data_IF_833281217486
#
_entry.id   IF_833281217486
#
_cell.length_a   1.000
_cell.length_b   1.000
_cell.length_c   1.000
_cell.angle_alpha   90.00
_cell.angle_beta   90.00
_cell.angle_gamma   90.00
#
_symmetry.space_group_name_H-M   'P 1'
#
loop_
_entity.id
_entity.type
_entity.pdbx_description
1 polymer ?
#
# COMPACT_ATOMS: atom_id res chain seq x y z
N UNK A 1 6.32 -42.17 22.01
CA UNK A 1 5.96 -42.34 23.13
C UNK A 1 6.24 -43.18 24.17
N UNK A 2 7.32 -43.10 25.11
CA UNK A 2 6.76 -42.95 26.29
C UNK A 2 8.19 -42.00 26.89
N UNK A 3 9.28 -41.38 26.65
CA UNK A 3 10.37 -41.77 27.80
C UNK A 3 10.56 -40.39 27.58
N UNK A 4 10.11 -39.31 27.53
CA UNK A 4 10.35 -37.91 28.30
C UNK A 4 9.79 -37.00 29.17
N UNK A 5 8.52 -38.10 29.68
CA UNK A 5 7.99 -37.51 30.80
C UNK A 5 7.96 -37.94 32.61
N UNK A 6 9.36 -38.86 32.30
CA UNK A 6 9.91 -39.60 33.72
C UNK A 6 11.65 -38.37 34.21
N UNK A 7 11.76 -37.69 33.26
CA UNK A 7 12.89 -36.81 33.70
C UNK A 7 12.37 -35.55 34.07
N UNK A 8 11.33 -35.19 33.97
CA UNK A 8 11.07 -33.44 34.44
C UNK A 8 10.59 -33.76 35.80
N UNK A 9 10.17 -34.97 36.62
CA UNK A 9 9.22 -35.27 37.63
C UNK A 9 10.33 -35.12 38.46
N UNK A 10 11.80 -35.33 38.57
CA UNK A 10 13.11 -35.78 39.46
C UNK A 10 13.60 -34.23 39.85
N UNK A 11 13.67 -33.84 38.71
CA UNK A 11 14.23 -32.41 38.88
C UNK A 11 13.53 -32.01 39.86
N UNK A 12 12.60 -31.55 39.69
CA UNK A 12 11.49 -30.46 40.63
C UNK A 12 11.66 -30.64 42.08
N UNK A 13 11.98 -31.68 42.92
CA UNK A 13 12.40 -32.24 44.43
C UNK A 13 13.03 -32.08 45.05
N UNK A 14 14.07 -32.30 44.92
CA UNK A 14 15.73 -32.30 45.17
C UNK A 14 16.52 -31.16 45.80
N UNK A 15 15.82 -29.91 45.02
CA UNK A 15 16.92 -28.43 45.16
C UNK A 15 16.16 -27.30 45.43
N UNK A 16 15.37 -27.36 46.13
CA UNK A 16 14.64 -26.53 47.19
C UNK A 16 14.46 -27.53 48.83
N UNK A 17 15.80 -27.25 49.61
CA UNK A 17 15.82 -26.65 50.40
C UNK A 17 17.09 -26.43 50.98
N UNK A 18 18.18 -25.63 50.77
CA UNK A 18 19.68 -25.11 51.75
C UNK A 18 19.73 -23.77 51.31
N UNK A 19 19.16 -22.99 51.37
CA UNK A 19 19.86 -21.23 51.23
C UNK A 19 18.97 -19.93 51.75
N UNK A 20 18.32 -19.88 52.65
CA UNK A 20 17.79 -19.50 53.99
C UNK A 20 18.64 -18.88 54.40
N UNK A 21 18.98 -17.63 54.57
CA UNK A 21 19.17 -16.49 55.49
C UNK A 21 20.03 -15.40 54.78
N UNK A 22 21.11 -15.23 53.90
CA UNK A 22 21.77 -14.12 53.65
C UNK A 22 21.95 -13.67 51.95
N UNK A 23 21.30 -14.05 51.08
CA UNK A 23 21.49 -13.64 49.47
C UNK A 23 20.24 -12.25 49.29
N UNK A 24 19.28 -12.19 50.13
CA UNK A 24 18.11 -11.10 49.99
C UNK A 24 18.36 -9.65 49.49
N UNK A 25 19.52 -9.01 49.59
CA UNK A 25 19.57 -7.73 49.73
C UNK A 25 20.67 -7.64 48.35
N UNK A 26 21.69 -8.76 47.77
CA UNK A 26 22.28 -8.37 46.36
C UNK A 26 21.72 -9.11 45.56
N UNK A 27 21.08 -9.87 46.08
CA UNK A 27 20.03 -10.55 44.13
C UNK A 27 19.13 -9.40 44.35
N UNK A 28 18.41 -8.30 45.10
CA UNK A 28 17.36 -7.15 44.39
C UNK A 28 18.48 -5.99 43.97
N UNK A 29 19.53 -5.68 44.34
CA UNK A 29 20.62 -4.83 43.59
C UNK A 29 21.00 -5.39 41.91
N UNK A 30 21.53 -6.24 41.99
CA UNK A 30 21.23 -6.94 40.89
C UNK A 30 19.99 -7.42 40.10
N UNK A 31 19.01 -7.54 40.00
CA UNK A 31 17.69 -7.74 39.62
C UNK A 31 17.32 -6.33 38.42
N UNK A 32 17.66 -5.19 39.33
CA UNK A 32 17.21 -3.75 38.66
C UNK A 32 17.71 -3.40 37.07
N UNK A 33 18.70 -3.50 37.25
CA UNK A 33 20.23 -2.95 35.56
C UNK A 33 19.74 -4.23 35.06
N UNK A 34 19.37 -5.21 34.61
CA UNK A 34 19.06 -6.00 33.57
C UNK A 34 17.83 -6.56 33.02
N UNK A 35 16.56 -5.83 34.07
CA UNK A 35 15.47 -5.62 33.28
C UNK A 35 15.04 -5.23 32.07
N UNK A 36 15.42 -4.04 31.76
CA UNK A 36 15.14 -2.85 30.76
C UNK A 36 15.82 -3.70 29.45
N UNK A 37 17.13 -3.90 29.73
CA UNK A 37 17.65 -4.70 28.04
C UNK A 37 17.29 -5.78 27.31
N UNK A 38 16.71 -6.57 28.35
CA UNK A 38 16.33 -8.00 27.07
C UNK A 38 15.47 -7.89 26.68
N UNK A 39 14.56 -7.12 27.08
CA UNK A 39 12.98 -6.73 27.55
C UNK A 39 12.94 -6.13 25.78
N UNK A 40 14.00 -4.43 26.09
CA UNK A 40 13.73 -3.93 24.31
C UNK A 40 14.84 -4.58 23.40
N UNK A 41 15.74 -5.45 23.59
CA UNK A 41 16.11 -6.50 22.45
C UNK A 41 15.21 -7.13 21.84
N UNK A 42 14.49 -8.04 23.07
CA UNK A 42 13.15 -9.00 22.26
C UNK A 42 12.57 -8.33 21.72
N UNK A 43 11.93 -7.01 22.02
CA UNK A 43 10.87 -6.60 21.24
C UNK A 43 11.58 -5.93 19.89
N UNK A 44 12.86 -5.60 20.13
CA UNK A 44 13.40 -5.13 18.64
C UNK A 44 13.33 -6.37 17.60
N UNK A 45 13.65 -7.73 18.61
CA UNK A 45 14.08 -8.64 17.40
C UNK A 45 12.76 -9.22 16.92
N UNK A 46 11.14 -8.85 17.85
CA UNK A 46 10.30 -8.98 17.38
C UNK A 46 9.41 -8.07 16.56
N UNK A 47 10.30 -6.77 16.01
CA UNK A 47 10.08 -5.89 15.03
C UNK A 47 10.73 -5.96 13.52
N UNK A 48 11.80 -6.97 13.97
CA UNK A 48 12.42 -7.34 12.56
C UNK A 48 12.45 -8.73 11.91
N UNK A 49 11.05 -9.55 12.72
CA UNK A 49 10.39 -10.54 11.54
C UNK A 49 9.25 -9.71 10.99
N UNK A 50 9.52 -9.23 10.01
CA UNK A 50 8.52 -9.11 8.86
C UNK A 50 9.32 -9.86 7.75
N UNK A 51 8.18 -11.33 7.83
CA UNK A 51 8.38 -12.06 6.69
C UNK A 51 7.58 -11.33 5.31
N UNK A 52 8.63 -11.04 4.61
CA UNK A 52 8.18 -10.79 2.66
C UNK A 52 7.28 -11.64 2.49
N UNK A 53 5.82 -11.92 3.10
CA UNK A 53 4.78 -11.89 2.03
C UNK A 53 4.89 -11.41 0.62
N UNK A 54 5.65 -12.01 -0.59
CA UNK A 54 5.17 -11.84 -1.81
C UNK A 54 3.64 -12.38 -2.04
N UNK A 55 3.04 -11.20 -2.55
CA UNK A 55 1.57 -11.94 -2.79
C UNK A 55 1.62 -12.76 -4.24
N UNK A 56 2.99 -12.35 -4.81
CA UNK A 56 2.92 -12.76 -6.29
C UNK A 56 4.30 -14.00 -6.84
N UNK A 57 4.19 -14.58 -5.73
CA UNK A 57 5.62 -15.42 -5.91
C UNK A 57 5.22 -16.53 -6.82
N UNK A 58 3.66 -17.47 -6.70
CA UNK A 58 3.38 -17.95 -7.41
C UNK A 58 2.31 -17.93 -7.95
N UNK A 59 1.86 -16.46 -8.46
CA UNK A 59 0.53 -16.84 -8.80
C UNK A 59 0.39 -17.04 -10.30
N UNK A 60 -0.07 -17.79 -11.05
CA UNK A 60 -0.21 -18.33 -12.55
C UNK A 60 -1.11 -16.92 -12.89
N UNK A 61 -0.10 -16.33 -14.10
CA UNK A 61 -0.63 -14.68 -14.74
C UNK A 61 -1.58 -15.32 -15.31
N UNK A 62 -3.02 -14.76 -15.01
CA UNK A 62 -4.04 -14.76 -15.77
C UNK A 62 -4.10 -14.05 -16.64
N UNK A 63 -4.60 -14.12 -17.97
CA UNK A 63 -4.59 -13.21 -19.06
C UNK A 63 -5.12 -12.03 -18.58
N UNK A 64 -4.30 -11.21 -18.97
CA UNK A 64 -4.18 -9.66 -18.71
C UNK A 64 -5.39 -8.92 -19.01
N UNK A 65 -6.28 -8.21 -18.27
CA UNK A 65 -7.12 -7.74 -18.38
C UNK A 65 -7.52 -6.33 -19.00
N UNK A 66 -6.72 -6.17 -20.49
CA UNK A 66 -6.99 -5.03 -20.80
C UNK A 66 -8.01 -4.07 -20.83
N UNK A 67 -9.26 -3.93 -20.83
CA UNK A 67 -9.95 -3.50 -20.55
C UNK A 67 -10.37 -3.00 -19.47
N UNK A 68 -9.75 -3.94 -17.83
CA UNK A 68 -9.74 -3.08 -16.71
C UNK A 68 -8.53 -1.93 -17.32
N UNK A 69 -7.65 -2.73 -17.50
CA UNK A 69 -6.22 -1.73 -17.44
C UNK A 69 -6.50 -0.44 -18.01
N UNK A 70 -7.27 -0.46 -19.30
CA UNK A 70 -8.13 0.71 -20.08
C UNK A 70 -8.69 1.85 -19.07
N UNK A 71 -9.99 1.17 -18.35
CA UNK A 71 -10.74 2.13 -17.71
C UNK A 71 -9.95 2.86 -16.79
N UNK A 72 -9.28 1.93 -16.06
CA UNK A 72 -8.12 2.42 -14.86
C UNK A 72 -7.19 3.69 -15.34
N UNK A 73 -6.90 3.38 -16.53
CA UNK A 73 -6.11 4.95 -17.36
C UNK A 73 -6.69 5.56 -17.67
N UNK A 74 -7.88 5.70 -18.01
CA UNK A 74 -8.78 6.70 -18.75
C UNK A 74 -9.40 7.51 -17.40
N UNK A 75 -9.92 6.71 -16.08
CA UNK A 75 -9.91 7.78 -15.01
C UNK A 75 -8.62 8.24 -14.04
N UNK A 76 -7.69 7.37 -14.16
CA UNK A 76 -6.34 8.73 -13.71
C UNK A 76 -6.51 9.25 -14.44
N UNK A 77 -6.65 10.27 -16.10
CA UNK A 77 -6.75 11.54 -16.65
C UNK A 77 -5.27 10.87 -17.38
N UNK A 78 -4.54 9.76 -17.75
CA UNK A 78 -3.19 9.95 -17.97
C UNK A 78 -3.74 9.78 -19.78
N UNK A 79 -2.51 9.90 -20.46
CA UNK A 79 -2.72 9.77 -21.54
C UNK A 79 -2.47 8.27 -21.85
N UNK A 80 -3.40 7.90 -22.91
CA UNK A 80 -3.61 6.44 -23.45
C UNK A 80 -1.97 5.87 -23.74
N UNK A 81 -1.77 4.73 -23.27
CA UNK A 81 -0.32 4.47 -23.41
C UNK A 81 -0.42 3.49 -24.94
N UNK A 82 1.20 3.57 -25.34
CA UNK A 82 1.57 3.11 -26.01
C UNK A 82 1.41 1.43 -26.11
N UNK A 83 1.57 0.42 -27.15
CA UNK A 83 1.28 -1.16 -27.03
C UNK A 83 2.99 -1.33 -26.46
N UNK A 84 3.80 -0.59 -26.85
CA UNK A 84 5.27 -1.30 -26.02
C UNK A 84 5.51 -0.84 -24.50
N UNK A 85 4.76 0.36 -24.21
CA UNK A 85 4.36 0.87 -22.50
C UNK A 85 3.63 -0.49 -21.92
N UNK A 86 2.17 -1.10 -22.71
CA UNK A 86 1.52 -2.01 -21.85
C UNK A 86 2.48 -2.86 -22.33
N UNK A 87 2.69 -3.41 -22.97
CA UNK A 87 3.92 -5.23 -22.78
C UNK A 87 4.64 -4.75 -21.82
N UNK A 88 5.25 -3.28 -21.93
CA UNK A 88 6.72 -3.39 -20.84
C UNK A 88 5.66 -3.67 -19.62
N UNK A 89 4.89 -2.50 -19.19
CA UNK A 89 4.36 -2.28 -17.56
C UNK A 89 3.91 -4.01 -17.20
N UNK A 90 3.24 -4.32 -18.01
CA UNK A 90 2.19 -5.55 -17.74
C UNK A 90 3.13 -6.91 -17.77
N UNK A 91 4.00 -6.84 -18.26
CA UNK A 91 4.74 -7.84 -18.67
C UNK A 91 4.06 -8.87 -19.56
N UNK A 92 3.51 -8.71 -20.34
CA UNK A 92 2.38 -9.16 -21.60
C UNK A 92 2.80 -8.56 -22.84
N UNK A 93 3.35 -9.81 -23.74
CA UNK A 93 3.79 -9.61 -25.31
C UNK A 93 2.12 -9.60 -26.42
N UNK A 94 1.60 -9.75 -25.81
CA UNK A 94 -0.17 -10.38 -26.82
C UNK A 94 -1.00 -8.85 -26.28
N UNK A 95 -0.48 -7.96 -26.20
CA UNK A 95 -1.44 -6.54 -26.18
C UNK A 95 -2.49 -6.72 -27.35
N UNK A 96 -3.62 -6.29 -26.34
CA UNK A 96 -5.04 -5.84 -26.89
C UNK A 96 -5.38 -4.79 -26.73
N UNK A 97 -4.59 -4.07 -27.63
CA UNK A 97 -5.04 -2.17 -28.10
C UNK A 97 -6.26 -1.96 -28.16
N UNK A 98 -7.18 -2.98 -28.95
CA UNK A 98 -8.45 -2.43 -28.63
C UNK A 98 -9.46 -2.38 -27.91
N UNK A 99 -9.19 -3.85 -27.41
CA UNK A 99 -9.94 -3.67 -25.70
C UNK A 99 -9.65 -2.92 -24.80
N UNK A 100 -8.25 -2.50 -24.90
CA UNK A 100 -7.77 -1.63 -24.04
C UNK A 100 -8.45 -0.04 -24.18
N UNK A 101 -8.16 0.14 -25.77
CA UNK A 101 -8.91 1.88 -25.78
C UNK A 101 -10.26 1.50 -25.72
N UNK A 102 -10.97 0.72 -25.97
CA UNK A 102 -12.02 0.35 -25.14
C UNK A 102 -12.67 0.93 -23.93
N UNK A 103 -12.29 0.38 -23.31
CA UNK A 103 -12.29 0.76 -21.33
C UNK A 103 -11.46 1.98 -21.43
N UNK A 104 -10.35 2.37 -21.90
CA UNK A 104 -10.04 3.71 -21.65
C UNK A 104 -11.16 4.92 -22.28
N UNK A 105 -11.90 4.93 -23.21
CA UNK A 105 -12.99 5.52 -23.49
C UNK A 105 -14.22 5.73 -22.88
N UNK A 106 -14.13 4.53 -21.80
CA UNK A 106 -15.20 4.24 -20.90
C UNK A 106 -14.52 5.10 -19.37
N UNK A 107 -13.33 4.60 -19.00
CA UNK A 107 -12.56 5.82 -17.87
C UNK A 107 -12.92 7.17 -17.91
N UNK A 108 -12.62 7.56 -19.34
CA UNK A 108 -12.84 8.84 -19.65
C UNK A 108 -14.28 9.30 -19.70
N UNK A 109 -15.23 8.35 -19.68
CA UNK A 109 -16.90 9.21 -19.23
C UNK A 109 -17.31 9.43 -18.04
N UNK A 110 -16.33 8.34 -17.16
CA UNK A 110 -16.20 8.98 -15.76
C UNK A 110 -15.88 10.10 -15.15
N UNK A 111 -14.58 10.50 -16.05
CA UNK A 111 -13.83 12.47 -15.81
C UNK A 111 -14.27 13.13 -16.29
N UNK A 112 -14.78 12.84 -17.49
CA UNK A 112 -14.95 14.02 -18.14
C UNK A 112 -16.45 14.44 -17.82
N UNK A 113 -16.46 15.14 -16.75
CA UNK A 113 -17.88 15.66 -16.71
C UNK A 113 -17.47 17.10 -15.38
N UNK A 114 -18.20 18.31 -16.14
CA UNK A 114 -18.45 19.51 -15.13
C UNK A 114 -17.81 19.82 -14.30
N UNK A 115 -19.18 18.77 -13.42
CA UNK A 115 -18.30 18.75 -11.72
C UNK A 115 -17.12 18.32 -11.13
N UNK A 116 -16.86 17.28 -12.10
CA UNK A 116 -16.20 16.46 -11.46
C UNK A 116 -14.54 17.29 -11.83
N UNK A 117 -14.44 18.01 -13.44
CA UNK A 117 -13.70 18.12 -13.65
C UNK A 117 -12.92 19.88 -12.65
N UNK A 118 -14.15 20.50 -12.54
CA UNK A 118 -14.22 21.67 -11.61
C UNK A 118 -13.29 21.46 -10.27
N UNK A 119 -14.19 19.91 -9.37
CA UNK A 119 -12.71 19.78 -8.20
C UNK A 119 -11.46 19.08 -8.79
N UNK A 120 -11.07 18.99 -9.95
CA UNK A 120 -9.78 18.11 -10.50
C UNK A 120 -9.04 19.88 -10.51
N UNK A 121 -9.98 20.67 -11.26
CA UNK A 121 -9.01 22.12 -10.66
C UNK A 121 -9.11 22.73 -9.86
N UNK A 122 -10.04 22.65 -8.36
CA UNK A 122 -9.51 23.23 -7.51
C UNK A 122 -8.57 22.57 -6.64
N UNK A 123 -8.21 20.94 -6.55
CA UNK A 123 -7.45 19.91 -6.25
C UNK A 123 -5.74 20.41 -7.34
N UNK A 124 -5.91 21.04 -7.62
CA UNK A 124 -4.52 21.64 -8.44
C UNK A 124 -3.92 20.30 -9.96
N UNK A 125 -5.12 19.36 -9.85
CA UNK A 125 -4.92 18.28 -10.90
C UNK A 125 -4.59 19.44 -12.01
N UNK A 126 -4.29 19.04 -13.41
CA UNK A 126 -3.98 19.09 -15.03
C UNK A 126 -5.08 18.81 -15.56
N UNK A 127 -5.11 19.20 -16.67
CA UNK A 127 -6.69 18.67 -17.14
C UNK A 127 -6.29 17.34 -18.11
N UNK A 128 -7.43 16.36 -18.27
CA UNK A 128 -6.97 15.72 -18.91
C UNK A 128 -7.08 15.48 -20.45
N UNK A 129 -5.91 14.98 -20.64
CA UNK A 129 -5.45 15.39 -22.38
C UNK A 129 -6.63 14.27 -22.91
N UNK A 130 -7.52 13.42 -22.47
CA UNK A 130 -8.77 12.73 -23.11
C UNK A 130 -10.04 13.31 -23.14
N UNK A 131 -10.18 14.51 -22.25
CA UNK A 131 -11.52 15.29 -22.24
C UNK A 131 -11.57 16.18 -23.35
N UNK A 132 -10.28 16.71 -24.26
CA UNK A 132 -10.25 17.81 -25.01
C UNK A 132 -11.07 17.11 -26.39
N UNK A 133 -11.10 15.80 -26.73
CA UNK A 133 -11.64 15.27 -28.37
C UNK A 133 -12.95 15.23 -27.97
N UNK A 134 -13.45 15.73 -26.90
CA UNK A 134 -15.24 15.64 -26.56
C UNK A 134 -15.87 16.90 -27.08
N UNK A 135 -17.59 16.78 -27.74
CA UNK A 135 -18.20 17.74 -28.70
C UNK A 135 -18.24 18.52 -26.77
N UNK A 136 -18.43 18.56 -25.92
CA UNK A 136 -18.33 19.58 -24.39
C UNK A 136 -17.32 19.87 -24.19
N UNK A 137 -16.10 19.79 -24.95
CA UNK A 137 -14.93 20.03 -24.41
C UNK A 137 -14.38 21.40 -23.99
N UNK A 138 -15.18 22.72 -24.21
CA UNK A 138 -15.45 24.08 -24.17
C UNK A 138 -15.53 23.95 -22.66
N UNK A 139 -16.79 23.54 -22.54
CA UNK A 139 -17.43 23.83 -21.24
C UNK A 139 -16.70 22.35 -20.08
N UNK A 140 -16.20 21.77 -20.64
CA UNK A 140 -15.24 20.85 -19.11
C UNK A 140 -14.30 21.86 -18.97
N UNK A 141 -13.50 22.69 -20.08
CA UNK A 141 -12.12 23.28 -19.86
C UNK A 141 -12.42 24.32 -19.01
N UNK A 142 -13.50 24.95 -19.01
CA UNK A 142 -14.08 26.08 -18.52
C UNK A 142 -14.04 25.60 -16.73
N UNK A 143 -15.37 24.57 -16.57
CA UNK A 143 -15.04 23.95 -15.32
C UNK A 143 -13.75 24.00 -14.63
N UNK A 144 -13.07 23.15 -15.24
CA UNK A 144 -11.50 22.84 -14.50
C UNK A 144 -11.10 24.15 -14.39
N UNK A 145 -10.93 25.30 -15.41
CA UNK A 145 -10.35 26.76 -15.22
C UNK A 145 -10.74 27.24 -13.85
N UNK A 146 -12.13 27.54 -14.09
CA UNK A 146 -12.71 27.85 -13.08
C UNK A 146 -12.47 27.42 -11.20
N UNK A 147 -12.19 25.63 -11.28
CA UNK A 147 -11.77 25.52 -10.77
C UNK A 147 -10.11 25.70 -9.67
N UNK A 148 -9.61 25.70 -10.65
CA UNK A 148 -8.24 26.08 -10.84
C UNK A 148 -8.05 27.73 -9.94
N UNK A 149 -8.52 28.56 -10.26
CA UNK A 149 -8.97 30.04 -10.42
C UNK A 149 -8.96 29.98 -8.90
N UNK A 150 -10.17 29.04 -8.41
CA UNK A 150 -10.67 29.49 -7.18
C UNK A 150 -9.83 28.53 -6.08
N UNK A 151 -9.03 27.48 -5.98
CA UNK A 151 -8.18 26.45 -5.60
C UNK A 151 -6.73 27.33 -4.98
N UNK A 152 -6.33 28.43 -6.31
CA UNK A 152 -5.49 29.04 -5.95
C UNK A 152 -5.59 30.08 -4.69
N UNK A 153 -7.28 30.87 -5.70
CA UNK A 153 -7.64 31.94 -4.34
C UNK A 153 -7.81 31.19 -2.88
N UNK A 154 -8.44 30.40 -2.58
CA UNK A 154 -8.23 29.97 -1.34
C UNK A 154 -6.81 29.46 -0.25
N UNK A 155 -5.92 29.29 -1.21
CA UNK A 155 -4.53 28.99 -0.98
C UNK A 155 -4.03 30.58 -0.55
N UNK A 156 -4.02 31.78 -0.95
CA UNK A 156 -3.58 33.09 -1.03
C UNK A 156 -4.17 33.90 0.77
N UNK A 157 -5.06 33.26 0.77
CA UNK A 157 -6.11 33.93 2.40
C UNK A 157 -5.95 33.01 3.26
N UNK A 158 -5.17 32.28 3.17
CA UNK A 158 -4.49 31.59 4.28
C UNK A 158 -2.98 31.55 4.44
#
# INVERSE_FOLDING_TARGET
MPFLRIYFAIYCKHIIPLAINNGYAMLKALTQEVLMKPILCALLMMLLSGCTLDPYADMPKSATDWYGEGIDDGRSGITARSEEQLASDLNDAKVDRHTYLKGYAVGLQDICQTRLLYGWGVSGKLFPEGCDARPDATALREAWQKGMNEGVQSNRLN
#
